data_IF_784447990239
#
_entry.id   IF_784447990239
#
_cell.length_a   1.000
_cell.length_b   1.000
_cell.length_c   1.000
_cell.angle_alpha   90.00
_cell.angle_beta   90.00
_cell.angle_gamma   90.00
#
_symmetry.space_group_name_H-M   'P 1'
#
loop_
_entity.id
_entity.type
_entity.pdbx_description
1 polymer ?
#
# COMPACT_ATOMS: atom_id res chain seq x y z
N UNK A 1 27.31 -0.52 -50.54
CA UNK A 1 28.57 -0.03 -49.22
C UNK A 1 27.53 1.10 -48.59
N UNK A 2 26.86 2.13 -49.77
CA UNK A 2 26.12 3.02 -48.56
C UNK A 2 25.17 3.00 -47.92
N UNK A 3 24.06 1.70 -47.99
CA UNK A 3 22.80 1.29 -46.69
C UNK A 3 23.53 0.30 -46.30
N UNK A 4 24.88 0.13 -45.77
CA UNK A 4 25.33 -0.28 -44.42
C UNK A 4 26.54 0.41 -43.97
N UNK A 5 26.46 1.51 -44.57
CA UNK A 5 27.70 2.96 -43.36
C UNK A 5 26.23 3.16 -42.60
N UNK A 6 25.01 4.08 -43.21
CA UNK A 6 23.64 4.39 -42.67
C UNK A 6 22.96 3.75 -41.28
N UNK A 7 23.52 2.50 -41.72
CA UNK A 7 23.04 1.41 -40.45
C UNK A 7 24.32 1.32 -39.17
N UNK A 8 25.17 1.77 -39.40
CA UNK A 8 25.79 1.92 -38.28
C UNK A 8 26.39 3.52 -37.70
N UNK A 9 25.73 4.05 -38.71
CA UNK A 9 25.44 5.77 -37.83
C UNK A 9 23.92 5.70 -36.96
N UNK A 10 23.13 4.64 -37.11
CA UNK A 10 22.40 5.01 -36.23
C UNK A 10 22.30 4.13 -34.98
N UNK A 11 23.20 4.16 -33.77
CA UNK A 11 23.81 4.38 -32.87
C UNK A 11 22.55 4.46 -31.88
N UNK A 12 21.73 4.17 -31.71
CA UNK A 12 20.34 3.84 -30.95
C UNK A 12 21.14 2.58 -30.10
N UNK A 13 22.17 2.50 -29.53
CA UNK A 13 22.88 1.42 -28.42
C UNK A 13 20.99 1.39 -27.91
N UNK A 14 20.76 -0.27 -27.70
CA UNK A 14 19.57 -0.64 -27.63
C UNK A 14 19.17 -0.74 -26.45
N UNK A 15 18.20 0.44 -25.87
CA UNK A 15 17.92 0.67 -24.31
C UNK A 15 17.64 0.00 -23.56
N UNK A 16 17.22 -1.35 -24.35
CA UNK A 16 16.40 -2.65 -24.02
C UNK A 16 18.02 -3.12 -23.01
N UNK A 17 19.49 -3.28 -24.15
CA UNK A 17 20.47 -3.77 -23.44
C UNK A 17 21.47 -2.90 -22.45
N UNK A 18 20.78 -1.17 -22.55
CA UNK A 18 21.56 -0.77 -21.23
C UNK A 18 20.14 -1.29 -19.89
N UNK A 19 19.39 -0.96 -19.71
CA UNK A 19 18.76 -1.17 -19.13
C UNK A 19 18.41 -2.54 -18.80
N UNK A 20 18.91 -3.70 -19.30
CA UNK A 20 19.21 -5.05 -19.03
C UNK A 20 20.37 -5.43 -18.07
N UNK A 21 21.79 -4.60 -18.68
CA UNK A 21 23.03 -4.59 -18.03
C UNK A 21 22.26 -3.48 -16.57
N UNK A 22 21.69 -2.18 -16.68
CA UNK A 22 21.24 -2.49 -15.43
C UNK A 22 20.61 -2.52 -14.42
N UNK A 23 19.28 -3.39 -15.02
CA UNK A 23 18.75 -4.63 -13.84
C UNK A 23 19.90 -5.54 -13.67
N UNK A 24 20.59 -6.22 -14.82
CA UNK A 24 21.45 -7.53 -14.46
C UNK A 24 22.85 -6.89 -13.20
N UNK A 25 23.29 -5.32 -13.28
CA UNK A 25 24.09 -5.45 -11.93
C UNK A 25 23.39 -5.55 -10.69
N UNK A 26 22.74 -4.71 -10.97
CA UNK A 26 21.02 -4.55 -9.64
C UNK A 26 21.08 -6.31 -9.12
N UNK A 27 20.65 -7.34 -10.46
CA UNK A 27 20.96 -8.82 -9.68
C UNK A 27 22.03 -8.77 -9.40
N UNK A 28 23.20 -8.65 -9.76
CA UNK A 28 24.26 -9.39 -9.29
C UNK A 28 25.01 -8.26 -7.94
N UNK A 29 24.06 -7.43 -7.22
CA UNK A 29 24.04 -6.16 -6.21
C UNK A 29 23.21 -7.19 -5.09
N UNK A 30 21.92 -7.91 -5.50
CA UNK A 30 21.08 -8.13 -4.78
C UNK A 30 21.45 -9.87 -4.78
N UNK A 31 22.81 -10.40 -5.24
CA UNK A 31 23.60 -11.62 -5.07
C UNK A 31 24.57 -11.96 -3.95
N UNK A 32 24.57 -13.05 -3.44
CA UNK A 32 25.66 -13.38 -2.00
C UNK A 32 27.07 -14.07 -3.02
N UNK A 33 28.11 -14.23 -2.76
CA UNK A 33 28.93 -14.45 -3.23
C UNK A 33 28.96 -15.89 -3.82
N UNK A 34 27.63 -16.64 -3.32
CA UNK A 34 27.49 -17.92 -4.26
C UNK A 34 26.49 -17.59 -5.65
N UNK A 35 25.89 -16.53 -5.40
CA UNK A 35 25.08 -16.00 -6.75
C UNK A 35 23.59 -16.09 -6.36
N UNK A 36 23.42 -16.32 -5.52
CA UNK A 36 21.68 -16.65 -4.86
C UNK A 36 21.36 -14.95 -4.37
N UNK A 37 20.01 -15.14 -5.13
CA UNK A 37 19.61 -13.62 -4.58
C UNK A 37 19.23 -13.55 -3.01
N UNK A 38 19.76 -12.25 -3.00
CA UNK A 38 19.92 -12.25 -1.13
C UNK A 38 18.58 -11.39 -0.90
N UNK A 39 17.39 -12.68 -1.07
CA UNK A 39 16.27 -12.11 0.10
C UNK A 39 16.89 -13.19 1.28
N UNK A 40 16.66 -13.03 2.57
CA UNK A 40 17.16 -13.27 4.05
C UNK A 40 17.12 -14.78 3.97
N UNK A 41 18.97 -15.62 3.69
CA UNK A 41 18.58 -16.94 3.16
C UNK A 41 19.02 -17.47 2.28
N UNK A 42 19.05 -17.19 1.10
CA UNK A 42 19.75 -17.83 -0.41
C UNK A 42 18.28 -19.16 -0.78
N UNK A 43 17.04 -17.84 -0.17
CA UNK A 43 15.94 -18.34 -0.71
C UNK A 43 15.27 -18.01 -2.13
N UNK A 44 14.86 -18.67 -2.80
CA UNK A 44 14.26 -17.82 -3.96
C UNK A 44 12.49 -17.25 -3.91
N UNK A 45 12.63 -16.13 -4.23
CA UNK A 45 11.07 -15.65 -3.87
C UNK A 45 10.17 -16.41 -4.01
N UNK A 46 10.16 -17.23 -5.13
CA UNK A 46 8.83 -18.15 -5.33
C UNK A 46 8.53 -18.89 -4.35
N UNK A 47 9.58 -19.75 -3.36
CA UNK A 47 9.48 -20.16 -1.99
C UNK A 47 8.72 -19.83 -0.74
N UNK A 48 9.28 -18.03 -0.97
CA UNK A 48 8.47 -17.36 -0.17
C UNK A 48 6.65 -17.25 -0.05
N UNK A 49 6.43 -17.27 1.34
CA UNK A 49 5.31 -16.97 1.70
C UNK A 49 4.90 -15.17 2.17
N UNK A 50 6.03 -14.92 3.00
CA UNK A 50 5.90 -13.95 3.52
C UNK A 50 7.59 -13.18 2.97
N UNK A 51 7.54 -11.84 2.55
CA UNK A 51 8.82 -11.20 2.37
C UNK A 51 8.68 -9.70 2.97
N UNK A 52 10.19 -10.04 4.48
CA UNK A 52 9.57 -8.30 5.16
C UNK A 52 10.96 -7.58 4.14
N UNK A 53 10.88 -6.70 3.64
CA UNK A 53 11.36 -5.59 3.15
C UNK A 53 11.45 -4.55 4.37
N UNK A 54 12.85 -4.27 4.91
CA UNK A 54 13.18 -3.02 5.90
C UNK A 54 14.47 -1.94 5.11
N UNK A 55 14.23 -1.09 4.77
CA UNK A 55 14.98 0.20 3.58
C UNK A 55 15.47 1.01 4.52
N UNK A 56 16.92 0.92 5.07
CA UNK A 56 17.27 2.21 6.21
C UNK A 56 17.46 3.06 5.50
N UNK A 57 17.08 4.41 5.96
CA UNK A 57 16.85 5.60 5.64
C UNK A 57 18.30 6.75 5.34
N UNK A 58 19.40 5.73 5.30
CA UNK A 58 20.38 6.53 5.04
C UNK A 58 20.68 6.95 3.47
N UNK A 59 20.84 6.65 2.78
CA UNK A 59 20.71 6.34 1.50
C UNK A 59 19.63 6.76 0.65
N UNK A 60 18.69 8.22 0.17
CA UNK A 60 17.34 7.46 -0.65
C UNK A 60 17.54 7.05 -2.00
N UNK A 61 18.66 7.40 -2.64
CA UNK A 61 18.27 7.03 -4.17
C UNK A 61 18.78 5.83 -4.07
N UNK A 62 19.80 5.03 -3.02
CA UNK A 62 19.96 3.45 -3.35
C UNK A 62 18.30 3.01 -2.77
N UNK A 63 17.98 3.46 -1.46
CA UNK A 63 16.82 2.96 -0.90
C UNK A 63 15.54 3.07 -2.13
N UNK A 64 15.48 3.96 -3.00
CA UNK A 64 14.20 4.13 -3.90
C UNK A 64 14.44 3.43 -5.00
N UNK A 65 15.89 3.06 -5.01
CA UNK A 65 16.22 2.13 -6.68
C UNK A 65 16.07 0.70 -6.04
N UNK A 66 16.27 -0.05 -4.97
CA UNK A 66 16.08 -1.03 -4.26
C UNK A 66 14.28 -1.73 -4.07
N UNK A 67 13.64 -0.70 -3.75
CA UNK A 67 12.08 -0.54 -3.47
C UNK A 67 11.35 -0.78 -5.16
N UNK A 68 12.08 0.44 -6.15
CA UNK A 68 11.63 -0.38 -7.42
C UNK A 68 11.93 -1.06 -8.08
N UNK A 69 13.13 -1.72 -7.84
CA UNK A 69 13.33 -3.21 -8.59
C UNK A 69 12.53 -4.26 -7.32
N UNK A 70 13.04 -4.44 -6.56
CA UNK A 70 12.20 -5.62 -5.49
C UNK A 70 10.44 -5.33 -6.36
N UNK A 71 9.28 -4.01 -5.79
CA UNK A 71 8.19 -4.17 -6.54
C UNK A 71 8.16 -4.81 -8.12
N UNK A 72 8.87 -4.33 -9.00
CA UNK A 72 9.16 -4.66 -10.45
C UNK A 72 9.60 -5.93 -10.48
N UNK A 73 10.05 -6.79 -9.90
CA UNK A 73 10.21 -8.49 -9.72
C UNK A 73 8.82 -9.13 -9.28
N UNK A 74 8.45 -8.56 -7.65
CA UNK A 74 7.49 -9.24 -7.91
C UNK A 74 6.09 -8.91 -8.78
N UNK A 75 5.93 -7.82 -9.05
CA UNK A 75 4.64 -7.69 -9.87
C UNK A 75 5.37 -8.74 -11.24
N UNK A 76 6.45 -8.47 -11.54
CA UNK A 76 6.52 -9.59 -13.29
C UNK A 76 6.03 -10.93 -12.55
N UNK A 77 6.93 -11.69 -11.86
CA UNK A 77 6.85 -13.07 -11.11
C UNK A 77 4.70 -12.95 -10.91
N UNK A 78 4.48 -12.17 -10.56
CA UNK A 78 3.10 -12.00 -10.15
C UNK A 78 1.99 -12.76 -11.46
N UNK A 79 2.66 -11.91 -12.52
CA UNK A 79 2.15 -11.48 -14.04
C UNK A 79 2.75 -13.16 -14.92
N UNK A 80 3.66 -14.01 -14.54
CA UNK A 80 3.93 -15.10 -15.44
C UNK A 80 3.25 -16.01 -15.33
N UNK A 81 2.77 -16.42 -14.49
CA UNK A 81 1.39 -17.43 -14.41
C UNK A 81 0.27 -17.16 -15.09
N UNK A 82 -0.17 -17.88 -15.72
CA UNK A 82 -2.04 -18.29 -16.34
C UNK A 82 -2.45 -17.90 -15.22
N UNK A 83 -3.54 -17.03 -15.63
CA UNK A 83 -4.43 -16.46 -14.34
C UNK A 83 -4.97 -17.56 -13.73
N UNK A 84 -5.33 -18.21 -13.62
CA UNK A 84 -5.73 -19.78 -12.61
C UNK A 84 -4.75 -19.99 -11.95
N UNK A 85 -3.47 -20.40 -12.17
CA UNK A 85 -2.47 -20.35 -11.37
C UNK A 85 -1.58 -19.24 -11.03
N UNK A 86 -1.91 -18.38 -10.89
CA UNK A 86 -1.20 -17.30 -10.05
C UNK A 86 -1.88 -17.56 -8.48
N UNK A 87 -0.15 -17.28 -8.09
CA UNK A 87 -0.45 -16.96 -6.05
C UNK A 87 -1.31 -15.28 -5.77
N UNK A 88 -2.19 -15.54 -4.71
CA UNK A 88 -2.71 -14.39 -4.33
C UNK A 88 -1.07 -13.23 -3.92
N UNK A 89 -0.78 -12.49 -4.34
CA UNK A 89 0.46 -11.51 -3.42
C UNK A 89 -0.58 -10.33 -3.34
N UNK A 90 -0.42 -10.19 -2.16
CA UNK A 90 -0.40 -8.57 -1.62
C UNK A 90 0.23 -7.85 -0.86
N UNK A 91 0.75 -6.73 -1.65
CA UNK A 91 2.12 -6.17 -1.49
C UNK A 91 1.84 -5.17 -0.35
N UNK A 92 2.26 -4.78 0.08
CA UNK A 92 2.31 -3.14 1.75
C UNK A 92 3.48 -2.71 1.35
N UNK A 93 3.46 -1.51 1.23
CA UNK A 93 4.06 0.02 0.82
C UNK A 93 3.84 0.45 1.88
N UNK A 94 4.54 0.49 3.06
CA UNK A 94 4.56 1.75 4.31
C UNK A 94 5.42 3.02 3.51
N UNK A 95 5.15 4.28 3.99
CA UNK A 95 5.49 5.31 3.83
C UNK A 95 6.46 5.59 2.48
N UNK A 96 5.69 5.79 1.16
CA UNK A 96 6.06 5.91 0.44
C UNK A 96 6.73 6.96 -0.03
N UNK A 97 6.55 8.12 0.59
CA UNK A 97 7.08 9.19 0.61
C UNK A 97 8.24 9.87 0.86
N UNK A 98 9.07 8.58 1.70
CA UNK A 98 10.19 8.57 1.88
C UNK A 98 11.42 7.86 1.07
N UNK A 99 10.65 7.31 -0.12
CA UNK A 99 11.49 7.36 -0.95
C UNK A 99 11.26 8.28 -2.35
N UNK A 100 10.66 9.20 -2.05
CA UNK A 100 10.74 10.76 -3.22
C UNK A 100 11.61 11.75 -3.03
N UNK A 101 13.19 11.82 -4.47
CA UNK A 101 13.77 12.52 -4.21
C UNK A 101 14.05 13.54 -5.06
N UNK A 102 14.67 14.68 -5.67
CA UNK A 102 14.73 15.34 -6.29
C UNK A 102 14.58 15.20 -8.02
N UNK A 103 15.29 13.66 -7.88
CA UNK A 103 15.45 13.44 -9.24
C UNK A 103 14.16 12.51 -9.36
N UNK A 104 13.24 11.89 -8.08
CA UNK A 104 12.13 11.78 -8.96
C UNK A 104 11.32 10.75 -7.60
N UNK A 105 9.78 10.32 -8.02
CA UNK A 105 9.14 9.78 -7.26
C UNK A 105 9.20 7.72 -7.55
N UNK A 106 8.38 7.38 -7.20
CA UNK A 106 8.30 6.13 -7.45
C UNK A 106 7.07 5.94 -8.41
N UNK A 107 6.38 6.59 -8.75
CA UNK A 107 5.43 6.90 -9.67
C UNK A 107 4.14 5.46 -8.98
N UNK A 108 3.58 5.98 -7.98
CA UNK A 108 2.66 5.06 -7.15
C UNK A 108 1.15 4.89 -8.16
N UNK A 109 1.16 5.72 -9.05
CA UNK A 109 -0.46 5.30 -9.70
C UNK A 109 0.17 4.26 -10.70
N UNK A 110 1.24 4.53 -11.04
CA UNK A 110 1.81 3.30 -12.68
C UNK A 110 2.16 2.16 -11.81
N UNK A 111 2.69 2.21 -10.43
CA UNK A 111 2.76 1.00 -9.94
C UNK A 111 1.46 0.18 -9.43
N UNK A 112 0.09 1.18 -8.81
CA UNK A 112 -1.36 0.70 -8.72
C UNK A 112 -1.61 0.23 -9.91
N UNK A 113 -1.71 0.49 -11.34
CA UNK A 113 -2.02 -0.09 -12.50
C UNK A 113 -1.39 -0.67 -13.23
N UNK A 114 -0.51 -0.91 -13.02
CA UNK A 114 0.37 -2.13 -13.27
C UNK A 114 -0.32 -3.50 -12.02
N UNK A 115 0.41 -3.39 -10.98
CA UNK A 115 0.24 -4.35 -10.39
C UNK A 115 -1.20 -4.75 -9.89
N UNK A 116 -2.29 -3.86 -10.36
CA UNK A 116 -3.72 -4.24 -10.72
C UNK A 116 -3.80 -5.56 -11.64
N UNK A 117 -2.89 -5.08 -13.27
CA UNK A 117 -3.22 -5.89 -14.15
C UNK A 117 -2.14 -7.19 -14.33
N UNK A 118 -1.68 -7.33 -13.51
CA UNK A 118 -0.76 -8.59 -12.93
C UNK A 118 -1.64 -9.65 -11.83
N UNK A 119 -2.49 -8.74 -11.04
CA UNK A 119 -3.21 -9.60 -9.71
C UNK A 119 -2.38 -9.45 -8.90
N UNK A 120 -1.68 -8.66 -8.56
CA UNK A 120 -1.27 -8.23 -7.02
C UNK A 120 -2.17 -7.22 -6.14
N UNK A 121 -2.37 -7.24 -4.86
CA UNK A 121 -3.10 -6.28 -4.51
C UNK A 121 -2.15 -5.62 -3.64
N UNK A 122 -2.46 -4.01 -3.90
CA UNK A 122 -1.58 -3.30 -3.40
C UNK A 122 -2.05 -2.23 -2.19
N UNK A 123 -1.72 -1.80 -0.99
CA UNK A 123 -1.84 -1.34 0.12
C UNK A 123 -0.92 -0.39 -0.01
N UNK A 124 -1.41 0.92 -0.15
CA UNK A 124 -0.14 2.66 0.18
C UNK A 124 -0.69 2.91 1.47
N UNK A 125 0.52 3.00 2.45
CA UNK A 125 -0.01 3.79 3.65
C UNK A 125 0.91 5.16 3.78
N UNK A 126 0.63 5.96 3.85
CA UNK A 126 1.06 7.13 3.95
C UNK A 126 0.60 8.28 4.99
N UNK A 127 1.09 9.22 5.53
CA UNK A 127 0.44 10.01 6.40
C UNK A 127 -0.16 11.34 5.98
N UNK A 128 0.07 11.19 5.03
CA UNK A 128 -0.70 12.84 4.16
C UNK A 128 -0.85 12.82 2.60
N UNK A 129 -1.89 13.09 2.38
CA UNK A 129 -2.21 12.89 0.36
C UNK A 129 -0.94 12.96 -0.25
N UNK A 130 -0.38 13.98 0.17
CA UNK A 130 0.60 14.51 -0.84
C UNK A 130 2.34 13.26 -0.33
N UNK A 131 1.88 12.44 0.77
CA UNK A 131 2.80 11.76 1.29
C UNK A 131 2.43 10.91 -0.16
N UNK A 132 1.40 10.56 -0.68
CA UNK A 132 1.15 9.24 -1.44
C UNK A 132 1.22 10.01 -3.12
N UNK A 133 0.79 11.15 -3.23
CA UNK A 133 1.26 11.79 -4.73
C UNK A 133 1.90 13.49 -4.93
N UNK A 134 2.61 13.48 -6.31
CA UNK A 134 3.23 14.43 -6.10
C UNK A 134 2.19 15.88 -6.27
N UNK A 135 0.56 15.48 -6.54
CA UNK A 135 -0.19 16.41 -6.91
C UNK A 135 -1.27 15.78 -7.06
N UNK A 136 -2.19 16.76 -7.12
CA UNK A 136 -3.78 16.38 -7.04
C UNK A 136 -4.13 15.25 -8.26
N UNK A 137 -3.90 15.72 -9.10
CA UNK A 137 -3.72 14.62 -10.49
C UNK A 137 -3.05 13.27 -10.30
N UNK A 138 -2.42 13.70 -9.69
CA UNK A 138 -1.49 11.53 -9.28
C UNK A 138 -2.08 11.18 -8.47
N UNK A 139 -2.51 12.12 -7.37
CA UNK A 139 -3.60 11.46 -6.19
C UNK A 139 -4.70 11.26 -6.88
N UNK A 140 -5.21 11.97 -7.34
CA UNK A 140 -6.87 11.31 -8.06
C UNK A 140 -6.59 9.71 -8.98
N UNK A 141 -5.43 9.72 -9.91
CA UNK A 141 -4.90 8.42 -10.74
C UNK A 141 -5.03 7.43 -9.82
N UNK A 142 -4.22 7.90 -8.61
CA UNK A 142 -3.91 6.62 -7.66
C UNK A 142 -5.40 6.17 -6.74
N UNK A 143 -5.93 7.40 -6.29
CA UNK A 143 -7.32 6.69 -5.61
C UNK A 143 -8.42 6.12 -6.74
N UNK A 144 -8.31 6.41 -7.93
CA UNK A 144 -9.06 5.32 -8.66
C UNK A 144 -8.39 3.93 -9.29
N UNK A 145 -6.95 4.23 -9.20
CA UNK A 145 -6.33 2.62 -9.35
C UNK A 145 -6.40 1.82 -7.90
N UNK A 146 -7.15 2.51 -6.88
CA UNK A 146 -7.20 1.69 -5.64
C UNK A 146 -8.55 1.04 -5.67
N UNK A 147 -9.23 -0.07 -6.06
CA UNK A 147 -10.54 -0.28 -5.77
C UNK A 147 -10.55 -1.32 -4.83
N UNK A 148 -9.76 -1.19 -4.24
CA UNK A 148 -9.58 -1.81 -2.32
C UNK A 148 -10.48 -1.11 -1.49
N UNK A 149 -11.14 0.53 -2.11
CA UNK A 149 -11.27 1.27 -1.04
C UNK A 149 -10.34 1.75 -0.08
N UNK A 150 -10.29 2.99 0.22
CA UNK A 150 -9.61 4.08 1.42
C UNK A 150 -9.93 4.06 2.57
N UNK A 151 -8.90 3.47 3.89
CA UNK A 151 -9.13 3.60 4.97
C UNK A 151 -8.25 5.29 5.79
N UNK A 152 -9.00 5.97 6.76
CA UNK A 152 -8.72 7.58 6.68
C UNK A 152 -9.02 7.19 8.22
N UNK A 153 -8.06 7.73 8.52
CA UNK A 153 -7.60 8.52 10.33
C UNK A 153 -7.88 9.37 10.32
N UNK A 154 -7.15 10.44 11.47
CA UNK A 154 -7.54 11.33 12.27
C UNK A 154 -6.90 11.97 10.94
N UNK A 155 -6.96 13.69 10.28
CA UNK A 155 -6.91 14.64 9.59
C UNK A 155 -7.47 15.68 9.70
N UNK A 156 -6.72 16.72 9.73
CA UNK A 156 -7.38 18.43 9.78
C UNK A 156 -8.16 18.76 8.33
N UNK A 157 -7.19 18.48 7.31
CA UNK A 157 -7.57 19.07 6.07
C UNK A 157 -7.79 18.44 4.96
N UNK A 158 -8.51 16.92 5.45
CA UNK A 158 -9.00 15.54 4.37
C UNK A 158 -10.02 16.14 3.91
N UNK A 159 -10.67 17.46 3.71
CA UNK A 159 -12.24 17.59 3.28
C UNK A 159 -11.97 17.48 1.31
N UNK A 160 -10.76 17.43 0.89
CA UNK A 160 -10.78 17.59 -0.97
C UNK A 160 -11.02 15.77 -1.10
N UNK A 161 -10.43 14.84 0.39
CA UNK A 161 -9.94 13.79 0.15
C UNK A 161 -11.52 13.13 0.12
N UNK A 162 -12.41 13.04 1.16
CA UNK A 162 -13.88 13.47 1.27
C UNK A 162 -15.00 13.40 0.02
N UNK A 163 -14.17 14.49 -0.16
CA UNK A 163 -14.97 14.66 -1.78
C UNK A 163 -14.85 13.50 -2.97
N UNK A 164 -13.64 12.52 -2.45
CA UNK A 164 -13.67 11.46 -3.72
C UNK A 164 -14.93 10.49 -3.20
N UNK A 165 -15.03 10.77 -1.80
CA UNK A 165 -16.12 9.75 -1.91
C UNK A 165 -18.06 9.94 -1.79
N UNK A 166 -17.76 11.19 -2.26
CA UNK A 166 -18.70 11.33 -3.15
C UNK A 166 -19.98 12.07 -1.51
N UNK A 167 -21.17 12.31 -1.95
CA UNK A 167 -22.31 12.13 -1.06
C UNK A 167 -23.82 11.32 -1.07
N UNK A 168 -24.44 11.13 -0.10
CA UNK A 168 -25.24 10.06 -0.18
C UNK A 168 -26.86 11.28 -0.06
N UNK A 169 -28.02 10.98 -0.69
CA UNK A 169 -29.15 11.57 -0.64
C UNK A 169 -30.00 11.33 0.59
N UNK A 170 -29.90 12.17 1.45
CA UNK A 170 -30.79 11.92 2.62
C UNK A 170 -32.16 12.73 2.95
N UNK A 171 -33.44 12.33 3.53
CA UNK A 171 -34.47 13.01 3.58
C UNK A 171 -33.92 14.22 5.06
N UNK A 172 -34.40 15.03 4.85
CA UNK A 172 -34.35 16.54 5.65
C UNK A 172 -35.47 16.77 6.28
N UNK A 173 -36.16 16.19 7.69
CA UNK A 173 -37.57 16.71 8.05
C UNK A 173 -37.11 18.06 8.83
N UNK A 174 -37.91 19.00 8.13
CA UNK A 174 -37.91 20.28 9.00
C UNK A 174 -39.65 20.23 9.52
N UNK A 175 -39.60 21.27 10.52
CA UNK A 175 -40.68 21.33 11.51
C UNK A 175 -41.20 22.88 11.40
N UNK A 176 -42.09 23.29 10.81
CA UNK A 176 -42.55 25.13 11.61
C UNK A 176 -42.42 25.26 12.74
N UNK A 177 -42.03 26.27 13.21
CA UNK A 177 -41.94 26.91 14.17
C UNK A 177 -42.91 27.80 14.75
N UNK A 178 -43.97 27.82 15.57
CA UNK A 178 -45.47 28.27 15.67
C UNK A 178 -44.81 29.56 16.47
N UNK A 179 -44.66 31.07 16.34
CA UNK A 179 -44.00 32.53 16.97
C UNK A 179 -42.77 32.00 17.42
N UNK A 180 -41.95 31.10 16.73
CA UNK A 180 -40.46 31.05 17.26
C UNK A 180 -40.39 30.40 18.58
N UNK A 181 -41.23 29.63 18.87
CA UNK A 181 -40.51 29.05 20.08
C UNK A 181 -41.46 27.39 20.59
N UNK A 182 -42.91 27.34 19.91
CA UNK A 182 -43.21 25.85 19.70
C UNK A 182 -43.43 25.51 18.23
N UNK A 183 -43.40 23.91 18.45
CA UNK A 183 -43.15 23.09 17.19
C UNK A 183 -44.42 23.33 16.94
N UNK A 184 -44.55 23.08 15.67
CA UNK A 184 -45.64 23.07 14.89
C UNK A 184 -46.11 21.90 14.39
N UNK A 185 -47.41 21.27 14.18
CA UNK A 185 -47.93 19.83 13.83
C UNK A 185 -47.74 19.67 12.28
N UNK A 186 -47.31 20.35 11.19
CA UNK A 186 -46.98 20.86 9.89
C UNK A 186 -45.42 20.64 9.98
N UNK A 187 -45.00 19.89 8.94
CA UNK A 187 -43.47 19.69 8.66
C UNK A 187 -43.52 19.55 7.11
N UNK A 188 -42.50 19.45 6.85
CA UNK A 188 -42.31 19.75 5.40
C UNK A 188 -40.76 18.52 5.10
N UNK A 189 -40.68 17.65 4.38
CA UNK A 189 -39.49 17.13 3.84
C UNK A 189 -38.89 17.46 3.08
N UNK A 190 -37.36 17.36 2.80
CA UNK A 190 -36.90 18.22 1.76
C UNK A 190 -35.49 16.75 1.66
N UNK A 191 -35.47 16.54 0.15
CA UNK A 191 -34.13 15.72 -0.26
C UNK A 191 -32.56 16.57 -0.30
N UNK A 192 -31.89 16.35 0.52
CA UNK A 192 -30.76 17.13 0.54
C UNK A 192 -29.92 16.22 0.38
N UNK A 193 -28.62 16.18 0.23
CA UNK A 193 -27.20 15.38 0.46
C UNK A 193 -26.57 15.83 1.42
N UNK A 194 -25.90 14.37 2.03
CA UNK A 194 -24.97 14.35 3.34
C UNK A 194 -23.39 13.85 2.85
N UNK A 195 -22.24 14.29 3.02
CA UNK A 195 -21.25 13.53 2.67
C UNK A 195 -21.18 12.13 3.28
N UNK A 196 -20.74 10.96 2.42
CA UNK A 196 -20.37 9.87 2.60
C UNK A 196 -19.70 9.65 3.63
N UNK A 197 -18.37 10.25 3.50
CA UNK A 197 -17.62 10.47 4.99
C UNK A 197 -17.40 12.11 5.00
N UNK A 198 -17.59 12.04 6.11
CA UNK A 198 -17.81 13.82 6.91
C UNK A 198 -16.45 13.96 7.45
N UNK A 199 -16.11 15.37 6.55
CA UNK A 199 -14.62 15.75 6.86
C UNK A 199 -14.49 16.20 8.43
N UNK A 200 -16.25 16.35 9.06
CA UNK A 200 -15.90 17.11 10.41
C UNK A 200 -15.70 16.15 11.46
N UNK A 201 -16.37 14.53 10.88
CA UNK A 201 -15.92 13.70 11.66
C UNK A 201 -15.14 13.08 11.65
N UNK A 202 -13.79 13.24 10.49
CA UNK A 202 -12.63 12.81 10.79
C UNK A 202 -11.90 13.79 11.21
N UNK A 203 -12.11 15.41 11.41
CA UNK A 203 -11.39 16.27 12.16
C UNK A 203 -11.55 15.56 13.90
N UNK A 204 -12.23 14.90 14.24
CA UNK A 204 -12.63 14.78 15.24
C UNK A 204 -12.29 13.30 15.93
N UNK A 205 -11.62 12.33 15.01
CA UNK A 205 -11.18 10.80 15.41
C UNK A 205 -10.08 11.24 16.35
N UNK A 206 -10.07 10.45 17.43
CA UNK A 206 -8.91 10.19 18.36
C UNK A 206 -8.21 8.93 17.67
N UNK A 207 -6.74 8.97 17.94
CA UNK A 207 -5.64 7.76 17.94
C UNK A 207 -6.30 6.79 17.69
N UNK A 208 -6.43 5.73 17.16
CA UNK A 208 -7.47 4.72 16.50
C UNK A 208 -8.43 4.69 15.95
N UNK A 209 -9.10 5.43 16.21
CA UNK A 209 -10.40 5.23 15.11
C UNK A 209 -9.99 6.00 13.81
N UNK A 210 -11.14 5.28 13.20
CA UNK A 210 -10.55 5.46 11.49
C UNK A 210 -11.84 5.39 10.61
N UNK A 211 -12.39 5.71 9.30
CA UNK A 211 -13.48 5.10 8.46
C UNK A 211 -13.02 4.40 7.42
N UNK A 212 -13.23 3.17 6.91
CA UNK A 212 -13.17 2.26 5.99
C UNK A 212 -14.33 3.25 4.45
N UNK A 213 -14.06 3.62 3.50
CA UNK A 213 -14.66 3.74 2.93
C UNK A 213 -14.47 2.99 1.40
N UNK A 214 -15.65 2.57 1.11
CA UNK A 214 -15.60 1.85 0.02
C UNK A 214 -16.86 1.42 -0.58
N UNK A 215 -16.81 1.40 -2.18
CA UNK A 215 -18.41 1.21 -2.86
C UNK A 215 -19.60 1.89 -2.51
N UNK A 216 -19.36 3.27 -2.28
CA UNK A 216 -20.69 3.90 -1.92
C UNK A 216 -21.08 3.95 -0.20
N UNK A 217 -19.93 2.84 0.74
CA UNK A 217 -20.30 2.43 2.10
C UNK A 217 -19.14 3.60 2.98
N UNK A 218 -19.41 4.05 3.64
CA UNK A 218 -18.27 4.30 5.26
C UNK A 218 -18.17 3.61 6.32
N UNK A 219 -17.53 3.06 6.63
CA UNK A 219 -17.74 1.82 7.56
C UNK A 219 -16.96 2.64 9.33
N UNK A 220 -17.21 2.91 10.01
CA UNK A 220 -16.46 3.77 11.05
C UNK A 220 -16.06 2.47 12.09
N UNK A 221 -14.94 2.73 12.38
CA UNK A 221 -14.29 2.02 13.43
C UNK A 221 -13.35 2.28 14.54
N UNK A 222 -12.77 1.55 15.38
CA UNK A 222 -11.74 2.07 16.16
C UNK A 222 -10.96 0.66 16.31
N UNK A 223 -9.62 0.97 15.80
CA UNK A 223 -8.17 -0.24 16.00
C UNK A 223 -8.17 -0.75 17.57
N UNK A 224 -8.09 -2.01 17.71
CA UNK A 224 -8.40 -2.42 18.73
C UNK A 224 -6.77 -3.10 18.85
N UNK A 225 -5.83 -2.58 19.98
CA UNK A 225 -4.79 -2.89 20.22
C UNK A 225 -4.68 -4.09 20.32
N UNK A 226 -3.60 -4.97 19.32
CA UNK A 226 -3.05 -6.50 19.83
C UNK A 226 -2.30 -6.54 21.23
N UNK A 227 -2.83 -7.63 22.04
CA UNK A 227 -2.38 -7.88 22.59
C UNK A 227 -0.52 -8.31 22.47
N UNK A 228 0.29 -7.17 23.07
CA UNK A 228 1.50 -7.80 22.53
C UNK A 228 2.43 -9.05 23.34
N UNK A 229 1.74 -9.22 24.56
CA UNK A 229 2.30 -10.58 25.54
C UNK A 229 1.94 -11.98 24.41
N UNK A 230 1.17 -12.34 23.78
CA UNK A 230 0.95 -12.49 22.60
C UNK A 230 1.79 -13.16 21.51
N UNK A 231 2.70 -12.13 20.91
CA UNK A 231 3.21 -11.61 20.26
C UNK A 231 4.26 -12.78 19.82
N UNK A 232 3.71 -13.75 18.63
CA UNK A 232 4.94 -14.26 17.73
C UNK A 232 6.22 -13.71 17.54
N UNK A 233 7.32 -13.99 17.78
CA UNK A 233 8.48 -12.72 17.21
C UNK A 233 8.64 -13.08 15.51
N UNK A 234 9.22 -11.66 14.92
CA UNK A 234 9.30 -12.26 13.37
C UNK A 234 10.38 -12.83 13.10
N UNK A 235 9.80 -14.10 12.17
CA UNK A 235 10.66 -14.69 11.62
C UNK A 235 12.42 -14.59 10.97
N UNK A 236 13.40 -14.94 11.44
CA UNK A 236 14.68 -14.29 11.25
C UNK A 236 15.42 -13.68 12.50
N UNK A 237 14.35 -13.02 12.96
CA UNK A 237 15.24 -11.98 14.42
C UNK A 237 15.94 -12.66 15.10
N UNK A 238 16.56 -12.05 16.09
CA UNK A 238 16.76 -12.27 17.51
C UNK A 238 15.63 -13.09 18.22
N UNK A 239 14.88 -12.51 18.24
CA UNK A 239 13.70 -12.71 19.52
C UNK A 239 12.91 -13.53 18.78
N UNK A 240 13.21 -14.39 17.56
CA UNK A 240 12.46 -15.44 17.06
C UNK A 240 13.60 -16.71 17.32
N UNK A 241 14.90 -16.65 16.76
CA UNK A 241 16.07 -17.53 17.60
C UNK A 241 16.31 -17.48 19.15
N UNK A 242 15.88 -16.52 20.13
CA UNK A 242 15.66 -17.22 21.31
C UNK A 242 14.43 -18.11 21.45
N UNK A 243 13.70 -17.84 20.83
CA UNK A 243 12.10 -18.64 21.33
C UNK A 243 12.26 -19.68 20.56
N UNK A 244 12.75 -20.08 19.59
CA UNK A 244 12.99 -21.31 19.01
C UNK A 244 14.23 -21.89 19.75
N UNK A 245 15.01 -21.62 20.55
CA UNK A 245 16.03 -22.33 21.36
C UNK A 245 15.28 -22.44 22.77
N UNK A 246 13.74 -22.23 23.73
CA UNK A 246 13.77 -22.40 24.38
C UNK A 246 12.41 -23.54 23.99
N UNK A 247 13.27 -24.97 24.99
CA UNK A 247 12.32 -26.04 24.66
C UNK A 247 10.98 -25.82 25.80
N UNK A 248 10.00 -26.31 24.49
CA UNK A 248 8.50 -25.90 25.64
C UNK A 248 8.22 -26.95 26.98
N UNK A 249 8.02 -25.61 27.79
CA UNK A 249 7.48 -26.53 29.09
C UNK A 249 6.38 -27.34 28.98
N UNK A 250 6.19 -28.24 28.40
CA UNK A 250 4.86 -29.10 28.10
C UNK A 250 4.97 -30.23 27.18
N UNK A 251 5.25 -31.19 27.92
CA UNK A 251 6.13 -32.79 27.28
C UNK A 251 6.74 -33.45 27.99
N UNK A 252 6.62 -33.82 29.22
CA UNK A 252 7.06 -34.79 30.00
C UNK A 252 6.10 -36.01 31.19
N UNK A 253 6.04 -36.85 30.26
CA UNK A 253 5.08 -38.34 30.64
C UNK A 253 4.54 -38.15 32.16
N UNK A 254 3.48 -38.17 32.47
CA UNK A 254 2.48 -39.20 33.66
C UNK A 254 3.14 -40.46 33.12
N UNK A 255 4.08 -40.90 33.67
CA UNK A 255 3.96 -41.98 34.04
C UNK A 255 4.23 -42.52 35.45
N UNK A 256 3.17 -43.46 36.64
CA UNK A 256 3.32 -43.81 37.28
C UNK A 256 2.49 -43.28 38.42
N UNK A 257 0.82 -43.76 38.48
CA UNK A 257 1.10 -44.50 39.79
C UNK A 257 -0.65 -45.66 39.57
#
# INVERSE_FOLDING_TARGET
MVRQVNALQAEKVPQIDDALIKCSNLFDLLKDDSGNVVFDGGRNIDELSVLFMTVPGLDKDAARSQVAATLRMVMQRAGRKRKDQRRSVTLYLDEASALTTKQGSLGLEEIAERGRSQGVAMVFAGQSPESLAADKWSLDRLLKACAGGVLIGYGENFGELCKHFGSRRVMLPSRHLIKGQRHGDEGQVSVGEKWLVDPDRVRQFETGDFVFAKKGRAFYGRIVPLDTKRLTPLPGTAAAKKTATQPGIGGAATAAA
#
